data_IF_809637109603
#
_entry.id   IF_809637109603
#
_cell.length_a   1.000
_cell.length_b   1.000
_cell.length_c   1.000
_cell.angle_alpha   90.00
_cell.angle_beta   90.00
_cell.angle_gamma   90.00
#
_symmetry.space_group_name_H-M   'P 1'
#
loop_
_entity.id
_entity.type
_entity.pdbx_description
1 polymer ?
#
# COMPACT_ATOMS: atom_id res chain seq x y z
N UNK A 1 17.12 2.34 50.64
CA UNK A 1 17.59 1.21 51.68
C UNK A 1 17.73 0.63 50.13
N UNK A 2 19.05 0.24 50.00
CA UNK A 2 19.26 -1.11 48.94
C UNK A 2 18.49 -1.52 47.91
N UNK A 3 18.71 -1.66 46.71
CA UNK A 3 19.86 -2.05 45.88
C UNK A 3 19.55 -3.77 45.75
N UNK A 4 19.77 -4.38 44.20
CA UNK A 4 20.25 -5.37 44.01
C UNK A 4 20.14 -5.39 42.26
N UNK A 5 20.46 -6.05 40.87
CA UNK A 5 22.17 -6.61 40.83
C UNK A 5 22.45 -7.46 40.12
N UNK A 6 23.10 -6.80 39.12
CA UNK A 6 23.83 -7.22 38.33
C UNK A 6 23.69 -8.76 37.94
N UNK A 7 23.71 -9.11 36.38
CA UNK A 7 24.68 -10.58 36.10
C UNK A 7 24.31 -10.17 34.38
N UNK A 8 25.48 -9.84 33.52
CA UNK A 8 26.31 -10.59 32.93
C UNK A 8 25.71 -12.03 32.40
N UNK A 9 25.72 -12.51 31.28
CA UNK A 9 26.68 -12.01 30.30
C UNK A 9 26.74 -13.79 29.15
N UNK A 10 26.97 -13.64 27.64
CA UNK A 10 27.60 -14.71 27.45
C UNK A 10 27.79 -14.67 25.99
N UNK A 11 28.92 -14.67 25.54
CA UNK A 11 28.92 -14.18 24.52
C UNK A 11 29.58 -15.48 23.55
N UNK A 12 29.12 -16.35 22.25
CA UNK A 12 29.18 -17.02 21.85
C UNK A 12 29.51 -16.64 20.02
N UNK A 13 30.81 -15.87 19.65
CA UNK A 13 31.89 -17.07 19.59
C UNK A 13 31.87 -17.43 17.84
N UNK A 14 32.13 -16.73 16.28
CA UNK A 14 32.67 -16.70 15.49
C UNK A 14 32.69 -18.07 14.91
N UNK A 15 32.10 -18.75 14.19
CA UNK A 15 32.80 -19.70 12.90
C UNK A 15 32.53 -19.01 11.51
N UNK A 16 34.18 -18.78 11.25
CA UNK A 16 34.71 -18.40 9.88
C UNK A 16 34.91 -19.76 8.94
N UNK A 17 34.43 -20.36 8.74
CA UNK A 17 34.91 -21.33 7.25
C UNK A 17 35.28 -20.69 5.54
N UNK A 18 36.39 -20.36 5.41
CA UNK A 18 36.22 -20.17 4.11
C UNK A 18 36.22 -20.90 3.00
N UNK A 19 35.99 -20.84 2.34
CA UNK A 19 35.60 -21.33 0.53
C UNK A 19 36.35 -20.42 -0.36
N UNK A 20 37.44 -20.39 -1.15
CA UNK A 20 37.91 -19.56 -2.58
C UNK A 20 36.94 -19.64 -3.88
N UNK A 21 37.01 -19.14 -4.68
CA UNK A 21 36.45 -18.45 -6.21
C UNK A 21 37.50 -19.85 -6.41
N UNK A 22 36.57 -20.59 -7.93
CA UNK A 22 36.43 -21.04 -9.21
C UNK A 22 35.47 -21.09 -10.06
N UNK A 23 36.22 -20.72 -11.12
CA UNK A 23 35.11 -20.45 -12.13
C UNK A 23 35.19 -21.25 -13.22
N UNK A 24 33.87 -22.12 -13.55
CA UNK A 24 33.61 -22.66 -14.69
C UNK A 24 31.61 -23.12 -14.86
N UNK A 25 31.69 -22.03 -15.82
CA UNK A 25 30.40 -22.42 -16.74
C UNK A 25 30.52 -23.55 -17.31
N UNK A 26 29.01 -24.62 -17.54
CA UNK A 26 28.87 -25.42 -17.89
C UNK A 26 27.97 -24.73 -19.40
N UNK A 27 27.93 -24.54 -20.99
CA UNK A 27 27.57 -24.78 -22.18
C UNK A 27 26.14 -25.65 -21.89
N UNK A 28 24.93 -25.26 -21.43
CA UNK A 28 24.05 -26.75 -21.53
C UNK A 28 22.84 -26.06 -22.06
N UNK A 29 22.07 -25.74 -23.08
CA UNK A 29 21.06 -25.25 -23.20
C UNK A 29 19.87 -25.54 -21.94
N UNK A 30 18.84 -24.53 -21.95
CA UNK A 30 17.81 -24.79 -21.63
C UNK A 30 16.61 -23.41 -21.75
N UNK A 31 16.09 -23.84 -23.18
CA UNK A 31 14.66 -22.65 -23.50
C UNK A 31 13.95 -23.22 -22.42
N UNK A 32 13.66 -22.71 -21.38
CA UNK A 32 12.35 -22.05 -20.96
C UNK A 32 12.24 -20.69 -20.87
N UNK A 33 11.78 -19.49 -21.02
CA UNK A 33 10.32 -19.45 -20.90
C UNK A 33 10.06 -18.49 -19.64
N UNK A 34 10.16 -17.66 -20.21
CA UNK A 34 9.08 -16.32 -19.17
C UNK A 34 8.60 -16.48 -18.08
N UNK A 35 9.42 -16.17 -17.22
CA UNK A 35 9.37 -15.82 -15.72
C UNK A 35 8.39 -14.63 -15.60
N UNK A 36 7.22 -15.08 -16.09
CA UNK A 36 5.81 -13.83 -15.61
C UNK A 36 5.34 -14.46 -13.90
N UNK A 37 6.27 -13.53 -13.02
CA UNK A 37 5.95 -13.82 -12.00
C UNK A 37 4.08 -13.06 -11.64
N UNK A 38 3.59 -13.12 -12.22
CA UNK A 38 2.28 -12.91 -12.29
C UNK A 38 2.00 -12.36 -10.72
N UNK A 39 1.61 -10.96 -10.45
CA UNK A 39 1.87 -10.72 -9.31
C UNK A 39 0.33 -10.63 -9.11
N UNK A 40 -0.14 -11.40 -8.46
CA UNK A 40 -1.91 -11.64 -7.55
C UNK A 40 -2.36 -10.37 -7.04
N UNK A 41 -3.03 -9.76 -7.90
CA UNK A 41 -3.81 -8.76 -7.19
C UNK A 41 -4.80 -9.74 -6.13
N UNK A 42 -4.53 -9.03 -4.75
CA UNK A 42 -5.24 -9.43 -3.66
C UNK A 42 -6.81 -9.43 -3.99
N UNK A 43 -7.52 -10.19 -3.24
CA UNK A 43 -8.58 -10.23 -3.01
C UNK A 43 -9.82 -9.05 -2.66
N UNK A 44 -9.19 -8.06 -2.27
CA UNK A 44 -9.70 -6.81 -1.51
C UNK A 44 -9.21 -5.40 -2.71
N UNK A 45 -8.58 -5.57 -3.66
CA UNK A 45 -7.91 -4.90 -4.50
C UNK A 45 -9.09 -4.02 -5.42
N UNK A 46 -9.34 -2.96 -5.32
CA UNK A 46 -11.31 -2.20 -6.14
C UNK A 46 -9.79 -2.23 -7.52
N UNK A 47 -11.21 -2.45 -8.12
CA UNK A 47 -11.14 -2.50 -9.91
C UNK A 47 -10.69 -1.40 -10.59
N UNK A 48 -11.11 0.23 -10.36
CA UNK A 48 -11.10 0.96 -10.39
C UNK A 48 -10.46 2.19 -9.46
N UNK A 49 -10.53 3.19 -10.15
CA UNK A 49 -9.82 4.64 -9.24
C UNK A 49 -11.61 5.17 -8.25
N UNK A 50 -12.85 5.09 -9.57
CA UNK A 50 -14.04 5.69 -8.71
C UNK A 50 -14.46 4.58 -8.03
N UNK A 51 -14.54 3.08 -8.20
CA UNK A 51 -14.75 1.79 -6.78
C UNK A 51 -13.81 2.09 -5.84
N UNK A 52 -12.51 2.62 -5.67
CA UNK A 52 -11.64 2.54 -4.72
C UNK A 52 -12.10 3.78 -3.82
N UNK A 53 -12.47 4.65 -4.28
CA UNK A 53 -13.14 5.98 -3.86
C UNK A 53 -14.75 6.10 -3.20
N UNK A 54 -15.41 5.23 -3.64
CA UNK A 54 -17.16 5.46 -3.45
C UNK A 54 -17.32 4.02 -2.07
N UNK A 55 -16.23 3.12 -1.83
CA UNK A 55 -15.93 2.18 -1.17
C UNK A 55 -15.41 3.02 0.11
N UNK A 56 -14.52 3.80 0.59
CA UNK A 56 -13.88 4.64 1.38
C UNK A 56 -14.87 5.07 2.25
N UNK A 57 -15.52 5.58 2.71
CA UNK A 57 -16.79 5.86 3.36
C UNK A 57 -16.93 5.01 4.38
N UNK A 58 -17.31 3.83 3.75
CA UNK A 58 -18.14 2.91 4.52
C UNK A 58 -17.33 2.44 5.54
N UNK A 59 -15.87 2.55 4.81
CA UNK A 59 -14.17 1.34 5.30
C UNK A 59 -14.12 2.35 6.42
N UNK A 60 -14.26 3.74 5.85
CA UNK A 60 -13.89 4.68 7.64
C UNK A 60 -14.06 4.49 8.50
N UNK A 61 -16.01 4.67 8.27
CA UNK A 61 -17.45 4.61 9.43
C UNK A 61 -16.50 2.59 9.93
N UNK A 62 -16.52 1.77 9.30
CA UNK A 62 -16.36 0.68 9.71
C UNK A 62 -15.00 0.09 10.72
N UNK A 63 -14.03 1.45 10.32
CA UNK A 63 -12.93 0.83 10.89
C UNK A 63 -12.90 2.80 12.28
N UNK A 64 -13.71 3.27 12.56
CA UNK A 64 -13.59 4.07 13.70
C UNK A 64 -13.73 3.09 15.16
N UNK A 65 -14.58 2.14 15.61
CA UNK A 65 -14.54 1.62 16.25
C UNK A 65 -13.29 0.17 16.76
N UNK A 66 -12.89 -0.21 15.64
CA UNK A 66 -11.60 -1.15 15.34
C UNK A 66 -10.38 -0.25 15.99
N UNK A 67 -9.81 -1.48 17.16
CA UNK A 67 -8.34 -1.83 16.70
C UNK A 67 -7.51 -1.18 16.05
N UNK A 68 -6.25 -0.28 15.67
CA UNK A 68 -5.07 -0.04 15.14
C UNK A 68 -4.72 -1.00 14.33
N UNK A 69 -4.16 -1.89 15.20
CA UNK A 69 -3.73 -3.32 14.49
C UNK A 69 -4.61 -4.23 13.56
N UNK A 70 -6.15 -4.14 13.94
CA UNK A 70 -6.51 -4.95 13.43
C UNK A 70 -6.27 -5.41 11.49
N UNK A 71 -7.17 -6.56 11.03
CA UNK A 71 -6.79 -6.75 9.97
C UNK A 71 -7.48 -6.05 8.85
N UNK A 72 -8.86 -5.09 9.00
CA UNK A 72 -9.33 -4.58 8.52
C UNK A 72 -8.77 -3.05 8.68
N UNK A 73 -8.35 -2.44 9.10
CA UNK A 73 -7.13 -1.36 9.36
C UNK A 73 -6.08 -1.25 8.35
N UNK A 74 -5.19 -2.55 7.76
CA UNK A 74 -4.83 -2.46 7.16
C UNK A 74 -4.70 -3.37 5.81
N UNK A 75 -6.31 -3.35 4.99
CA UNK A 75 -7.15 -3.52 4.10
C UNK A 75 -7.26 -2.16 3.58
N UNK A 76 -7.53 -1.27 4.64
CA UNK A 76 -7.81 0.00 4.22
C UNK A 76 -6.97 1.47 3.61
N UNK A 77 -5.86 0.80 4.53
CA UNK A 77 -4.27 1.45 4.33
C UNK A 77 -3.59 0.84 3.02
N UNK A 78 -4.18 -0.41 2.45
CA UNK A 78 -3.95 -0.85 1.21
C UNK A 78 -4.64 -0.23 -0.07
N UNK A 79 -5.69 0.09 0.50
CA UNK A 79 -6.66 0.72 -0.44
C UNK A 79 -6.27 2.32 -1.08
N UNK A 80 -5.73 2.80 0.23
CA UNK A 80 -5.79 4.03 -0.02
C UNK A 80 -4.25 4.32 -0.74
N UNK A 81 -3.42 3.45 -0.78
CA UNK A 81 -2.32 3.61 -1.25
C UNK A 81 -2.03 2.86 -2.68
N UNK A 82 -3.75 1.72 -3.05
CA UNK A 82 -3.29 2.15 -4.27
C UNK A 82 -3.98 2.70 -5.50
N UNK A 83 -4.49 4.01 -4.67
CA UNK A 83 -5.36 4.83 -5.37
C UNK A 83 -4.74 5.95 -5.63
N UNK A 84 -2.96 5.71 -6.24
CA UNK A 84 -2.63 7.05 -6.93
C UNK A 84 -2.31 6.07 -8.21
N UNK A 85 -1.97 4.60 -8.17
CA UNK A 85 -2.08 3.49 -8.93
C UNK A 85 -3.42 3.44 -10.16
N UNK A 86 -4.21 3.71 -9.19
CA UNK A 86 -5.60 3.08 -10.11
C UNK A 86 -6.15 4.29 -10.78
N UNK A 87 -5.17 5.66 -10.37
CA UNK A 87 -5.83 6.73 -10.91
C UNK A 87 -4.93 7.44 -11.84
N UNK A 88 -4.10 6.50 -12.45
CA UNK A 88 -2.93 6.70 -13.05
C UNK A 88 -3.47 5.71 -14.49
N UNK A 89 -4.39 4.80 -14.09
CA UNK A 89 -5.40 4.08 -15.09
C UNK A 89 -6.24 4.92 -15.75
N UNK A 90 -6.18 6.31 -15.61
CA UNK A 90 -7.63 7.07 -15.72
C UNK A 90 -7.11 8.13 -16.73
N UNK A 91 -8.07 8.71 -16.90
CA UNK A 91 -7.61 9.94 -18.03
C UNK A 91 -7.60 11.16 -17.69
N UNK A 92 -7.36 11.64 -16.41
CA UNK A 92 -7.15 12.70 -15.79
C UNK A 92 -6.15 13.59 -16.06
N UNK A 93 -6.46 14.64 -15.88
CA UNK A 93 -4.99 15.64 -16.19
C UNK A 93 -3.98 15.52 -15.56
N UNK A 94 -3.16 15.74 -15.91
CA UNK A 94 -1.68 15.40 -14.75
C UNK A 94 -1.68 16.76 -13.41
N UNK A 95 -2.62 17.38 -13.43
CA UNK A 95 -2.85 18.46 -12.50
C UNK A 95 -3.87 17.56 -11.45
N UNK A 96 -4.74 17.26 -12.23
CA UNK A 96 -5.77 16.03 -11.11
C UNK A 96 -5.24 14.78 -10.82
N UNK A 97 -3.96 14.25 -11.15
CA UNK A 97 -3.58 13.41 -10.97
C UNK A 97 -2.56 13.63 -9.75
N UNK A 98 -1.71 15.16 -9.92
CA UNK A 98 -0.92 15.43 -8.92
C UNK A 98 -1.90 15.99 -7.40
N UNK A 99 -3.43 16.24 -7.92
CA UNK A 99 -3.90 16.03 -6.75
C UNK A 99 -4.40 14.72 -5.64
N UNK A 100 -5.01 13.57 -6.94
CA UNK A 100 -4.91 12.36 -6.26
C UNK A 100 -4.01 12.06 -5.17
N UNK A 101 -2.26 12.33 -5.97
CA UNK A 101 -1.03 12.12 -4.66
C UNK A 101 -1.45 12.78 -3.39
N UNK A 102 -1.53 14.12 -3.52
CA UNK A 102 -1.46 14.59 -2.54
C UNK A 102 -2.38 14.77 -1.24
N UNK A 103 -4.34 14.29 -2.04
CA UNK A 103 -5.31 13.21 -1.33
C UNK A 103 -5.11 12.53 -0.62
N UNK A 104 -4.46 11.68 -1.08
CA UNK A 104 -4.02 10.04 -0.78
C UNK A 104 -2.82 10.29 0.19
N UNK A 105 -1.86 10.79 0.22
CA UNK A 105 -0.85 10.82 1.13
C UNK A 105 -1.48 11.54 2.72
N UNK A 106 -2.35 12.97 2.25
CA UNK A 106 -2.81 13.13 3.25
C UNK A 106 -3.65 11.84 4.11
N UNK A 107 -4.50 11.62 3.54
CA UNK A 107 -5.70 10.95 3.64
C UNK A 107 -4.91 9.18 4.72
N UNK A 108 -3.75 8.82 3.50
CA UNK A 108 -2.94 8.09 4.30
C UNK A 108 -2.30 8.50 5.92
N UNK A 109 -2.15 9.67 6.64
CA UNK A 109 -1.35 10.15 7.22
C UNK A 109 -2.41 10.49 8.20
N UNK A 110 -3.51 10.64 7.82
CA UNK A 110 -4.98 10.88 8.60
C UNK A 110 -5.34 9.69 9.66
N UNK A 111 -5.11 8.39 8.95
CA UNK A 111 -5.61 6.80 9.18
C UNK A 111 -4.72 6.38 9.70
N UNK A 112 -3.12 6.52 9.28
CA UNK A 112 -1.51 6.20 9.72
C UNK A 112 -1.45 6.48 11.47
N UNK A 113 -1.71 7.76 11.56
CA UNK A 113 -1.77 8.75 13.09
C UNK A 113 -2.05 7.72 14.14
N UNK A 114 -1.97 8.19 15.45
CA UNK A 114 -2.00 7.20 16.34
C UNK A 114 -2.49 8.51 17.94
N UNK A 115 -3.50 8.63 18.17
CA UNK A 115 -5.04 8.27 17.58
C UNK A 115 -5.27 8.78 16.13
N UNK A 116 -6.03 7.78 15.33
CA UNK A 116 -6.33 8.36 13.79
C UNK A 116 -6.89 9.47 13.98
N UNK A 117 -6.57 10.44 13.32
CA UNK A 117 -8.07 11.28 12.71
C UNK A 117 -8.66 11.42 11.79
N UNK A 118 -10.01 10.44 12.35
CA UNK A 118 -10.91 10.37 11.13
C UNK A 118 -11.79 11.23 10.64
N UNK A 119 -11.68 12.22 11.10
CA UNK A 119 -11.96 13.76 10.94
C UNK A 119 -11.90 14.05 9.33
N UNK A 120 -10.57 14.31 9.40
CA UNK A 120 -9.65 14.97 8.54
C UNK A 120 -9.30 13.87 7.34
N UNK A 121 -9.21 12.35 7.83
CA UNK A 121 -9.79 11.48 6.70
C UNK A 121 -10.97 11.30 6.01
N UNK A 122 -11.92 11.62 6.61
CA UNK A 122 -13.20 12.25 6.14
C UNK A 122 -13.64 13.03 4.47
N UNK A 123 -12.77 14.38 5.82
CA UNK A 123 -12.60 14.99 4.41
C UNK A 123 -12.25 14.90 3.11
N UNK A 124 -10.37 14.08 3.08
CA UNK A 124 -10.31 13.77 2.18
C UNK A 124 -10.39 13.01 1.38
N UNK A 125 -11.70 12.02 1.71
CA UNK A 125 -12.31 11.47 0.76
C UNK A 125 -13.65 12.16 0.16
N UNK A 126 -13.93 13.25 1.02
CA UNK A 126 -14.87 13.81 0.54
C UNK A 126 -14.07 14.88 -1.00
N UNK A 127 -13.34 15.50 -0.70
CA UNK A 127 -11.94 16.26 -1.46
C UNK A 127 -11.54 14.82 -3.15
N UNK A 128 -11.71 14.12 -2.55
CA UNK A 128 -11.31 12.80 -3.81
C UNK A 128 -12.84 11.99 -4.40
N UNK A 129 -14.01 12.10 -4.03
CA UNK A 129 -15.18 11.95 -5.18
C UNK A 129 -15.32 12.85 -6.19
N UNK A 130 -14.71 14.23 -6.72
CA UNK A 130 -15.17 14.53 -7.80
C UNK A 130 -14.07 14.72 -8.59
N UNK A 131 -12.69 14.07 -7.89
CA UNK A 131 -11.57 13.71 -9.16
C UNK A 131 -12.30 12.02 -9.61
N UNK A 132 -12.53 11.46 -8.80
CA UNK A 132 -13.06 9.93 -8.98
C UNK A 132 -14.51 9.54 -9.87
N UNK A 133 -15.05 10.46 -9.42
CA UNK A 133 -16.72 11.13 -10.56
C UNK A 133 -15.99 11.35 -11.84
N UNK A 134 -15.11 12.32 -12.32
CA UNK A 134 -14.63 13.15 -13.58
C UNK A 134 -13.60 11.76 -14.58
N UNK A 135 -12.92 11.14 -13.34
CA UNK A 135 -11.98 9.96 -13.92
C UNK A 135 -13.28 8.82 -14.37
N UNK A 136 -14.39 8.77 -14.12
CA UNK A 136 -15.67 7.33 -14.51
C UNK A 136 -16.22 8.31 -15.79
N UNK A 137 -16.56 8.75 -15.77
CA UNK A 137 -17.00 9.88 -16.84
C UNK A 137 -15.68 9.81 -18.04
N UNK A 138 -14.70 10.44 -18.01
CA UNK A 138 -13.57 9.86 -19.13
C UNK A 138 -13.62 8.93 -19.64
N UNK A 139 -13.37 7.71 -18.56
CA UNK A 139 -13.37 6.25 -18.98
C UNK A 139 -14.35 6.16 -19.65
N UNK A 140 -15.88 6.45 -19.15
CA UNK A 140 -17.13 6.02 -20.45
C UNK A 140 -17.16 6.73 -21.65
N UNK A 141 -16.68 7.75 -21.96
CA UNK A 141 -16.20 8.64 -23.17
C UNK A 141 -15.12 7.61 -24.06
N UNK A 142 -14.21 7.36 -23.67
CA UNK A 142 -12.91 7.08 -24.38
C UNK A 142 -13.15 5.47 -25.01
N UNK A 143 -14.40 4.57 -24.18
CA UNK A 143 -15.00 3.52 -24.89
C UNK A 143 -14.05 2.69 -24.54
N UNK A 144 -14.17 1.79 -23.54
CA UNK A 144 -13.98 0.79 -22.91
C UNK A 144 -14.59 -0.59 -23.28
#
# INVERSE_FOLDING_TARGET
>A
MCSWGRTVGLLVVLTAAGGCSANTSPPGGGSAGSGAQGHVSPPHKPESFFSAVSQLPSRLDANREVSAASAARRELLDIIRWLPELAADTDLSRAEWEQVQRLTGDLERAVSSSPPDWAAARTRVDELFPLAHRADVLEQRSGR
#
